data_IF_875007294853
#
_entry.id   IF_875007294853
#
_cell.length_a   1.000
_cell.length_b   1.000
_cell.length_c   1.000
_cell.angle_alpha   90.00
_cell.angle_beta   90.00
_cell.angle_gamma   90.00
#
_symmetry.space_group_name_H-M   'P 1'
#
loop_
_entity.id
_entity.type
_entity.pdbx_description
1 polymer ?
#
# COMPACT_ATOMS: atom_id res chain seq x y z
N UNK A 1 -6.94 -25.79 -7.71
CA UNK A 1 -7.35 -24.22 -8.35
C UNK A 1 -6.00 -24.00 -8.79
N UNK A 2 -6.11 -23.32 -10.24
CA UNK A 2 -4.56 -22.69 -10.79
C UNK A 2 -4.52 -21.93 -9.98
N UNK A 3 -3.37 -21.93 -9.23
CA UNK A 3 -2.60 -20.42 -8.83
C UNK A 3 -2.39 -19.59 -9.55
N UNK A 4 -3.39 -18.32 -9.97
CA UNK A 4 -2.91 -17.32 -10.74
C UNK A 4 -1.82 -16.27 -10.27
N UNK A 5 -0.95 -16.69 -11.12
CA UNK A 5 0.65 -15.91 -10.37
C UNK A 5 0.03 -14.62 -10.15
N UNK A 6 -0.67 -13.85 -10.91
CA UNK A 6 -1.00 -12.16 -10.22
C UNK A 6 -1.71 -12.64 -8.61
N UNK A 7 -2.35 -13.04 -8.61
CA UNK A 7 -3.32 -13.41 -7.07
C UNK A 7 -2.48 -13.67 -6.06
N UNK A 8 -1.74 -14.39 -6.05
CA UNK A 8 -0.39 -14.73 -5.02
C UNK A 8 0.83 -13.41 -4.92
N UNK A 9 0.98 -13.03 -6.00
CA UNK A 9 2.05 -11.50 -6.14
C UNK A 9 1.15 -10.55 -5.63
N UNK A 10 -0.12 -10.55 -5.61
CA UNK A 10 -1.48 -9.11 -4.85
C UNK A 10 -0.90 -9.68 -3.15
N UNK A 11 -1.09 -11.27 -2.76
CA UNK A 11 -1.15 -11.43 -1.63
C UNK A 11 -0.31 -11.40 -0.41
N UNK A 12 1.58 -11.68 -1.16
CA UNK A 12 2.11 -11.31 -0.57
C UNK A 12 2.27 -9.58 -0.80
N UNK A 13 2.33 -8.88 -1.55
CA UNK A 13 2.55 -7.53 -1.50
C UNK A 13 1.57 -7.08 -0.62
N UNK A 14 -0.03 -7.66 -0.46
CA UNK A 14 -0.78 -6.77 0.78
C UNK A 14 0.34 -7.44 1.77
N UNK A 15 0.79 -8.39 2.30
CA UNK A 15 1.27 -8.79 3.63
C UNK A 15 2.76 -7.89 3.90
N UNK A 16 2.91 -7.77 2.73
CA UNK A 16 4.31 -7.44 3.29
C UNK A 16 3.99 -5.46 3.33
N UNK A 17 2.83 -4.98 2.77
CA UNK A 17 2.28 -3.66 3.51
C UNK A 17 1.93 -3.67 4.63
N UNK A 18 1.26 -4.27 5.55
CA UNK A 18 0.89 -5.04 6.82
C UNK A 18 2.65 -5.09 7.55
N UNK A 19 2.96 -5.74 7.39
CA UNK A 19 4.33 -5.91 7.83
C UNK A 19 5.12 -4.36 8.19
N UNK A 20 5.18 -3.97 6.65
CA UNK A 20 5.90 -2.58 6.79
C UNK A 20 4.76 -1.66 8.22
N UNK A 21 3.66 -1.45 7.44
CA UNK A 21 3.05 -0.78 8.95
C UNK A 21 2.83 -1.22 10.37
N UNK A 22 2.67 -2.45 10.31
CA UNK A 22 3.39 -2.92 11.83
C UNK A 22 5.26 -1.99 12.47
N UNK A 23 5.93 -2.43 11.30
CA UNK A 23 7.26 -1.86 11.22
C UNK A 23 7.03 -0.36 11.48
N UNK A 24 6.08 0.59 11.04
CA UNK A 24 6.13 2.06 10.87
C UNK A 24 5.89 2.43 11.91
N UNK A 25 4.23 1.96 12.99
CA UNK A 25 3.80 1.72 14.28
C UNK A 25 4.50 1.61 15.49
N UNK A 26 5.52 1.05 15.24
CA UNK A 26 6.50 0.57 16.05
C UNK A 26 8.00 1.32 16.31
N UNK A 27 8.55 1.59 15.44
CA UNK A 27 9.78 1.83 15.03
C UNK A 27 10.03 3.43 13.94
N UNK A 28 8.89 3.14 13.24
CA UNK A 28 8.41 4.65 12.66
C UNK A 28 9.86 4.90 11.45
N UNK A 29 10.53 6.07 10.83
CA UNK A 29 11.11 6.21 10.13
C UNK A 29 12.79 5.80 10.90
N UNK A 30 12.75 5.54 11.86
CA UNK A 30 14.15 5.58 12.65
C UNK A 30 15.01 4.42 12.05
N UNK A 31 14.39 3.10 11.06
CA UNK A 31 15.07 2.16 10.37
C UNK A 31 15.63 2.19 9.04
N UNK A 32 15.16 3.55 8.83
CA UNK A 32 15.65 3.94 7.09
C UNK A 32 16.50 5.31 7.14
N UNK A 33 17.08 5.70 6.30
CA UNK A 33 18.56 6.69 5.68
C UNK A 33 17.88 7.65 5.62
N UNK A 34 16.67 8.14 6.22
CA UNK A 34 15.85 9.29 6.44
C UNK A 34 16.56 10.53 7.14
N UNK A 35 15.85 11.63 7.29
CA UNK A 35 16.13 12.65 7.78
C UNK A 35 15.29 12.27 9.33
N UNK A 36 16.24 12.41 10.65
CA UNK A 36 14.67 12.47 11.18
C UNK A 36 13.79 13.48 11.77
N UNK A 37 14.14 14.51 11.35
CA UNK A 37 12.80 15.63 10.89
C UNK A 37 12.15 15.67 10.43
N UNK A 38 11.73 14.91 9.70
CA UNK A 38 10.53 14.01 8.41
C UNK A 38 9.43 13.92 8.80
N UNK A 39 9.54 13.46 10.01
CA UNK A 39 8.22 12.56 10.24
C UNK A 39 8.48 12.34 11.90
N UNK A 40 7.16 13.06 12.68
CA UNK A 40 7.47 13.24 14.04
C UNK A 40 6.74 11.08 14.61
N UNK A 41 7.83 10.74 15.85
CA UNK A 41 6.79 9.49 15.72
C UNK A 41 5.18 9.31 16.08
N UNK A 42 4.46 10.17 16.02
CA UNK A 42 2.80 9.84 16.31
C UNK A 42 2.74 10.11 14.20
N UNK A 43 3.58 10.50 13.66
CA UNK A 43 2.85 10.56 12.07
C UNK A 43 3.60 9.36 11.76
N UNK A 44 4.50 8.59 12.47
CA UNK A 44 4.71 7.47 11.88
C UNK A 44 4.00 6.29 12.23
N UNK A 45 3.87 6.76 13.08
CA UNK A 45 2.35 5.54 13.79
C UNK A 45 0.98 5.69 13.25
N UNK A 46 0.74 6.75 12.82
CA UNK A 46 -0.19 7.16 11.84
C UNK A 46 -0.18 5.94 10.26
N UNK A 47 0.97 6.61 10.03
CA UNK A 47 0.92 5.88 9.10
C UNK A 47 1.43 4.69 8.34
N UNK A 48 1.57 3.60 9.76
CA UNK A 48 1.77 2.54 9.74
C UNK A 48 0.50 2.02 9.98
N UNK A 49 -0.31 2.67 10.85
CA UNK A 49 -1.93 2.19 11.29
C UNK A 49 -2.59 2.12 9.51
N UNK A 50 -2.34 3.32 8.78
CA UNK A 50 -3.12 3.88 7.56
C UNK A 50 -2.89 2.16 6.74
N UNK A 51 -1.32 2.27 6.40
CA UNK A 51 -0.56 1.15 5.51
C UNK A 51 -1.26 -0.59 6.19
N UNK A 52 -1.67 -0.69 7.82
CA UNK A 52 -1.78 -1.80 8.34
C UNK A 52 -3.39 -2.15 7.68
N UNK A 53 -4.25 -0.99 7.83
CA UNK A 53 -5.76 -0.70 7.72
C UNK A 53 -5.95 -1.36 5.85
N UNK A 54 -5.01 -0.37 5.22
CA UNK A 54 -5.60 -1.15 3.49
C UNK A 54 -4.64 -2.42 3.24
N UNK A 55 -3.50 -2.84 3.80
CA UNK A 55 -3.02 -3.68 3.77
C UNK A 55 -3.95 -5.05 4.00
N UNK A 56 -4.33 -4.85 5.03
CA UNK A 56 -5.44 -5.96 5.59
C UNK A 56 -6.22 -5.99 4.81
N UNK A 57 -7.21 -4.73 4.17
CA UNK A 57 -8.29 -4.55 3.45
C UNK A 57 -8.11 -5.31 2.17
N UNK A 58 -6.73 -4.86 1.55
CA UNK A 58 -6.30 -5.54 0.25
C UNK A 58 -6.24 -7.01 0.10
N UNK A 59 -5.39 -7.50 1.44
CA UNK A 59 -5.32 -8.70 1.90
C UNK A 59 -6.67 -9.68 1.76
N UNK A 60 -7.87 -9.57 2.33
CA UNK A 60 -8.83 -10.21 2.59
C UNK A 60 -9.76 -9.85 1.45
N UNK A 61 -10.19 -8.09 0.77
CA UNK A 61 -11.48 -8.46 -0.37
C UNK A 61 -10.26 -8.64 -1.35
N UNK A 62 -9.40 -8.29 -1.45
CA UNK A 62 -8.54 -9.16 -2.92
C UNK A 62 -8.68 -10.25 -3.06
N UNK A 63 -8.26 -10.88 -2.41
CA UNK A 63 -8.81 -12.38 -2.15
C UNK A 63 -10.05 -12.78 -2.66
N UNK A 64 -10.87 -12.31 -2.23
CA UNK A 64 -11.74 -12.55 -2.79
C UNK A 64 -12.48 -11.89 -3.93
N UNK A 65 -11.78 -10.76 -4.21
CA UNK A 65 -12.37 -10.31 -6.07
C UNK A 65 -11.53 -11.33 -6.32
N UNK A 66 -10.12 -11.86 -6.57
CA UNK A 66 -9.16 -12.84 -7.23
C UNK A 66 -9.83 -14.57 -7.45
N UNK A 67 -10.45 -14.86 -5.98
CA UNK A 67 -10.80 -15.84 -5.95
C UNK A 67 -12.27 -15.95 -6.86
N UNK A 68 -12.92 -14.84 -7.36
CA UNK A 68 -14.38 -15.04 -7.80
C UNK A 68 -14.35 -14.38 -9.02
N UNK A 69 -12.72 -13.52 -9.60
CA UNK A 69 -12.84 -12.97 -10.68
C UNK A 69 -13.91 -11.95 -10.97
N UNK A 70 -14.34 -11.38 -9.45
CA UNK A 70 -14.98 -10.00 -9.74
C UNK A 70 -14.57 -8.46 -10.38
N UNK A 71 -14.51 -8.43 -11.61
CA UNK A 71 -13.93 -7.22 -11.86
C UNK A 71 -14.25 -6.30 -11.15
N UNK A 72 -15.54 -5.63 -10.60
CA UNK A 72 -15.81 -5.02 -10.62
C UNK A 72 -15.00 -4.35 -8.81
N UNK A 73 -14.93 -5.57 -7.93
CA UNK A 73 -14.32 -5.35 -6.84
C UNK A 73 -12.97 -5.03 -6.98
N UNK A 74 -12.48 -5.91 -8.22
CA UNK A 74 -10.73 -5.55 -8.11
C UNK A 74 -10.45 -4.03 -8.83
N UNK A 75 -11.73 -3.22 -9.72
CA UNK A 75 -11.81 -1.77 -9.81
C UNK A 75 -12.14 -0.96 -8.91
N UNK A 76 -12.97 -1.53 -7.88
CA UNK A 76 -13.28 -0.88 -6.53
C UNK A 76 -12.13 -0.57 -6.02
N UNK A 77 -11.36 -1.57 -5.50
CA UNK A 77 -9.63 -1.57 -4.62
C UNK A 77 -8.97 -0.61 -5.71
N UNK A 78 -8.99 -0.86 -6.72
CA UNK A 78 -7.84 0.03 -7.61
C UNK A 78 -8.17 1.50 -7.36
N UNK A 79 -9.21 2.07 -7.41
CA UNK A 79 -10.13 3.17 -7.14
C UNK A 79 -9.72 3.86 -6.08
N UNK A 80 -9.80 3.23 -4.84
CA UNK A 80 -9.58 3.63 -3.45
C UNK A 80 -8.00 3.89 -3.47
N UNK A 81 -7.21 2.23 -3.73
CA UNK A 81 -5.84 2.61 -3.40
C UNK A 81 -5.26 3.76 -5.07
N UNK A 82 -5.46 4.30 -5.79
CA UNK A 82 -5.41 5.17 -6.42
C UNK A 82 -5.45 6.70 -5.74
N UNK A 83 -6.52 6.46 -5.34
CA UNK A 83 -7.43 7.84 -4.70
C UNK A 83 -5.99 8.25 -2.86
N UNK A 84 -5.89 7.21 -2.53
CA UNK A 84 -5.00 7.33 -1.68
C UNK A 84 -3.38 7.63 -1.78
N UNK A 85 -2.83 7.05 -2.79
CA UNK A 85 -1.57 7.26 -3.37
C UNK A 85 -1.58 8.50 -4.03
N UNK A 86 -2.55 8.89 -4.89
CA UNK A 86 -2.57 10.18 -5.66
C UNK A 86 -2.22 11.01 -4.20
N UNK A 87 -3.24 11.21 -2.89
CA UNK A 87 -3.37 11.99 -2.24
C UNK A 87 -2.21 12.54 -1.26
N UNK A 88 -2.19 11.32 -1.13
CA UNK A 88 -0.29 11.24 -0.33
C UNK A 88 1.03 11.71 -0.88
N UNK A 89 0.63 11.30 -2.48
CA UNK A 89 1.83 11.76 -3.27
C UNK A 89 1.94 13.01 -3.85
N UNK A 90 0.37 13.81 -3.52
CA UNK A 90 0.31 15.59 -3.82
C UNK A 90 0.53 16.32 -2.64
N UNK A 91 0.45 15.91 -1.26
CA UNK A 91 1.27 16.42 -0.15
C UNK A 91 2.59 15.82 0.20
N UNK A 92 2.55 14.89 -0.52
CA UNK A 92 4.18 15.19 -0.20
C UNK A 92 5.43 15.54 -1.49
N UNK A 93 4.71 15.99 -2.52
CA UNK A 93 5.01 16.76 -2.79
C UNK A 93 5.00 18.41 -2.81
N UNK A 94 3.56 18.58 -2.07
CA UNK A 94 3.71 20.32 -1.58
C UNK A 94 4.47 20.23 -0.22
N UNK A 95 4.96 19.29 0.49
CA UNK A 95 6.00 19.47 1.55
C UNK A 95 7.27 19.21 0.97
N UNK A 96 7.71 19.14 0.25
CA UNK A 96 8.84 18.73 -0.66
C UNK A 96 9.61 17.38 -0.21
N UNK A 97 8.81 16.10 0.12
CA UNK A 97 8.90 14.88 0.68
C UNK A 97 9.41 13.84 -0.93
N UNK A 98 10.05 13.87 -1.83
CA UNK A 98 10.53 13.33 -2.78
C UNK A 98 10.39 11.73 -2.91
N UNK A 99 11.28 11.53 -1.21
CA UNK A 99 11.12 9.97 -1.46
C UNK A 99 9.82 9.32 -0.98
N UNK A 100 8.67 9.85 -0.45
CA UNK A 100 7.62 9.12 -0.10
C UNK A 100 6.88 9.25 -1.29
N UNK A 101 6.29 9.93 -2.47
CA UNK A 101 6.45 10.10 -3.98
C UNK A 101 6.96 8.63 -4.82
N UNK A 102 8.34 8.54 -4.17
CA UNK A 102 8.47 7.39 -4.88
C UNK A 102 8.41 6.08 -4.13
N UNK A 103 7.91 5.94 -2.95
CA UNK A 103 7.10 5.04 -2.29
C UNK A 103 5.95 4.80 -2.71
N UNK A 104 5.18 5.66 -2.95
CA UNK A 104 4.05 5.59 -3.58
C UNK A 104 3.98 5.21 -4.65
N UNK A 105 4.54 6.10 -5.67
CA UNK A 105 4.77 4.89 -7.24
C UNK A 105 5.00 3.49 -7.48
N UNK A 106 5.96 3.11 -6.19
CA UNK A 106 6.30 2.06 -5.97
C UNK A 106 5.02 1.21 -5.59
N UNK A 107 4.20 1.35 -4.68
CA UNK A 107 3.28 0.72 -3.97
C UNK A 107 2.34 0.82 -5.22
N UNK A 108 1.97 1.61 -6.06
CA UNK A 108 1.02 1.93 -6.89
C UNK A 108 1.29 0.66 -8.06
N UNK A 109 2.64 0.76 -8.53
CA UNK A 109 2.62 -0.31 -9.80
C UNK A 109 2.67 -1.68 -9.14
N UNK A 110 2.68 -2.01 -8.00
CA UNK A 110 2.94 -3.45 -7.33
C UNK A 110 1.67 -3.75 -7.41
N UNK A 111 0.88 -3.08 -6.81
CA UNK A 111 -0.83 -3.73 -6.88
C UNK A 111 -1.55 -3.14 -7.72
N UNK A 112 -1.07 -2.21 -8.80
CA UNK A 112 -2.14 -1.77 -10.02
C UNK A 112 -2.28 -3.14 -11.10
N UNK A 113 -0.90 -3.40 -10.96
CA UNK A 113 -0.63 -4.65 -12.45
C UNK A 113 -1.34 -5.80 -12.05
N UNK A 114 -1.20 -6.44 -10.84
CA UNK A 114 -2.17 -7.74 -10.60
C UNK A 114 -3.63 -7.24 -11.01
N UNK A 115 -4.03 -6.20 -10.51
CA UNK A 115 -5.32 -5.66 -10.37
C UNK A 115 -6.05 -5.36 -11.58
N UNK A 116 -5.24 -4.96 -12.55
CA UNK A 116 -5.92 -4.99 -13.81
C UNK A 116 -5.71 -6.23 -15.15
N UNK A 117 -4.99 -7.70 -14.36
CA UNK A 117 -5.05 -8.71 -14.63
C UNK A 117 -6.61 -9.63 -14.23
N UNK A 118 -6.89 -10.43 -15.21
CA UNK A 118 -8.07 -11.51 -14.93
C UNK A 118 -7.56 -12.39 -14.16
#
# INVERSE_FOLDING_TARGET
MRKQPFALWFWIVSVILILFGILYVFVGLKVLPVQRTVLLDWESALYGALMMGWGTTLLLIGRLAFQRDEKELKRALLIGLVIWLAGEAAASIWFGVWFNVGVDAGVFALFTVPLLRR
#
